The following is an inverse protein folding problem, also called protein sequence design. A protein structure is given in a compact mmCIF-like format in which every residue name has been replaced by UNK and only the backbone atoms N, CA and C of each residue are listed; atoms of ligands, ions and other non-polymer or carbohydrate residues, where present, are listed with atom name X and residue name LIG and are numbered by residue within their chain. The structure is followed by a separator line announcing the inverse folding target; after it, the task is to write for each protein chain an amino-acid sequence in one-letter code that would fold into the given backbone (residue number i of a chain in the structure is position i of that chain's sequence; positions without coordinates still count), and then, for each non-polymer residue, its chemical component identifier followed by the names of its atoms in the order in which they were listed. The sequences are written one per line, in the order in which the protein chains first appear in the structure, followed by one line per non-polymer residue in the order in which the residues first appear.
data_IF_200477192007
#
_entry.id   IF_200477192007
#
_cell.length_a   1.000
_cell.length_b   1.000
_cell.length_c   1.000
_cell.angle_alpha   90.00
_cell.angle_beta   90.00
_cell.angle_gamma   90.00
#
_symmetry.space_group_name_H-M   'P 1'
#
loop_
_entity.id
_entity.type
_entity.pdbx_description
1 polymer ?
#
# COMPACT_ATOMS: atom_id res chain seq x y z
N UNK A 1 -1.58 19.42 -36.33
CA UNK A 1 -1.85 20.68 -34.84
C UNK A 1 -1.24 20.18 -34.23
N UNK A 2 -0.07 21.54 -33.89
CA UNK A 2 1.01 21.85 -32.82
C UNK A 2 0.02 20.81 -31.35
N UNK A 3 1.08 19.71 -31.09
CA UNK A 3 2.13 20.20 -30.40
C UNK A 3 3.56 19.53 -30.30
N UNK A 4 4.73 19.34 -30.92
CA UNK A 4 6.25 18.86 -30.33
C UNK A 4 6.38 19.00 -28.95
N UNK A 5 6.23 18.46 -28.21
CA UNK A 5 6.49 18.18 -26.97
C UNK A 5 8.29 17.77 -26.65
N UNK A 6 8.66 19.55 -26.71
CA UNK A 6 10.23 18.93 -26.45
C UNK A 6 10.61 18.05 -25.36
N UNK A 7 11.49 16.93 -25.87
CA UNK A 7 11.65 16.03 -24.69
C UNK A 7 12.26 16.39 -23.47
N UNK A 8 11.17 16.07 -22.70
CA UNK A 8 11.10 16.22 -20.57
C UNK A 8 11.88 15.38 -20.18
N UNK A 9 13.46 15.84 -20.31
CA UNK A 9 14.17 14.58 -19.39
C UNK A 9 13.92 15.00 -17.84
N UNK A 10 13.24 16.21 -17.60
CA UNK A 10 13.32 16.26 -15.99
C UNK A 10 12.42 15.18 -15.15
N UNK A 11 12.62 14.16 -15.61
CA UNK A 11 11.35 12.78 -14.84
C UNK A 11 11.77 12.98 -12.96
N UNK A 12 10.26 12.87 -12.76
CA UNK A 12 10.18 12.83 -11.06
C UNK A 12 9.87 11.87 -10.55
N UNK A 13 11.36 11.05 -10.28
CA UNK A 13 11.24 9.86 -9.28
C UNK A 13 10.21 10.14 -7.96
N UNK A 14 9.53 9.40 -7.45
CA UNK A 14 9.10 9.01 -5.89
C UNK A 14 10.73 9.16 -5.28
N UNK A 15 11.70 8.54 -5.36
CA UNK A 15 12.93 9.17 -4.12
C UNK A 15 13.07 10.57 -4.26
N UNK A 16 12.99 11.39 -5.41
CA UNK A 16 12.85 12.87 -5.66
C UNK A 16 12.21 13.48 -5.11
N UNK A 17 10.82 13.09 -5.35
CA UNK A 17 9.24 13.91 -4.75
C UNK A 17 9.26 13.87 -3.32
N UNK A 18 9.73 12.42 -2.65
CA UNK A 18 9.89 12.52 -1.24
C UNK A 18 10.58 13.18 -0.21
N UNK A 19 11.98 13.42 -1.18
CA UNK A 19 12.98 14.34 -0.14
C UNK A 19 12.67 15.60 -0.92
N UNK A 20 12.29 16.15 -1.50
CA UNK A 20 11.43 17.78 -2.10
C UNK A 20 10.71 17.97 -0.81
N UNK A 21 9.91 16.86 -0.92
CA UNK A 21 7.90 17.30 0.26
C UNK A 21 8.96 17.05 1.73
N UNK A 22 9.91 16.07 1.84
CA UNK A 22 10.27 16.32 3.04
C UNK A 22 11.39 17.35 3.50
N UNK A 23 12.59 18.25 2.14
CA UNK A 23 12.88 19.20 2.68
C UNK A 23 11.80 21.05 2.33
N UNK A 24 10.65 20.68 2.18
CA UNK A 24 9.42 21.79 2.56
C UNK A 24 9.01 21.55 4.04
N UNK A 25 8.72 20.26 4.52
CA UNK A 25 8.25 19.81 5.60
C UNK A 25 9.25 20.35 6.81
N UNK A 26 10.70 20.59 6.77
CA UNK A 26 12.01 20.87 7.45
C UNK A 26 12.10 19.13 8.10
N UNK A 27 11.89 18.06 8.18
CA UNK A 27 11.70 17.10 8.48
C UNK A 27 13.22 16.41 8.35
N UNK A 28 13.43 15.09 9.60
CA UNK A 28 14.91 14.82 9.97
C UNK A 28 15.12 14.33 9.13
N UNK A 29 14.35 13.50 7.77
CA UNK A 29 14.59 12.33 7.07
C UNK A 29 14.26 10.80 6.86
N UNK A 30 13.71 10.77 8.35
CA UNK A 30 13.46 9.63 8.56
C UNK A 30 12.22 8.66 7.82
N UNK A 31 11.04 9.89 7.54
CA UNK A 31 9.83 9.34 6.20
C UNK A 31 10.60 9.35 5.16
N UNK A 32 11.58 9.98 4.66
CA UNK A 32 12.11 9.64 3.62
C UNK A 32 12.45 8.02 3.35
N UNK A 33 13.31 7.61 4.65
CA UNK A 33 14.19 6.55 4.49
C UNK A 33 12.91 5.39 4.30
N UNK A 34 12.13 5.74 5.55
CA UNK A 34 10.71 4.72 5.32
C UNK A 34 10.15 4.62 3.99
N UNK A 35 9.46 5.36 3.37
CA UNK A 35 9.22 5.39 2.15
C UNK A 35 9.77 4.87 1.41
N UNK A 36 11.65 4.86 0.77
CA UNK A 36 12.63 4.02 0.67
C UNK A 36 12.63 2.34 1.02
N UNK A 37 12.54 2.80 1.46
CA UNK A 37 12.37 0.78 2.32
C UNK A 37 11.12 0.34 1.85
N UNK A 38 10.35 0.66 1.92
CA UNK A 38 8.96 0.30 2.04
C UNK A 38 8.46 -0.02 0.15
N UNK A 39 9.67 1.79 -0.91
CA UNK A 39 9.28 1.37 -2.03
C UNK A 39 10.30 -0.04 -2.37
N UNK A 40 11.27 -0.50 -2.07
CA UNK A 40 12.30 -1.43 -1.76
C UNK A 40 11.49 -3.09 -1.89
N UNK A 41 10.75 -2.94 -1.08
CA UNK A 41 9.73 -3.99 -0.30
C UNK A 41 8.98 -4.69 -1.90
N UNK A 42 7.98 -3.34 -1.95
CA UNK A 42 7.25 -3.21 -3.24
C UNK A 42 7.68 -3.57 -4.56
N UNK A 43 8.68 -3.01 -4.59
CA UNK A 43 9.50 -4.05 -6.04
C UNK A 43 9.79 -5.30 -5.82
N UNK A 44 10.40 -5.79 -5.12
CA UNK A 44 11.06 -7.35 -4.63
C UNK A 44 9.39 -8.13 -4.73
N UNK A 45 8.32 -7.70 -4.08
CA UNK A 45 6.77 -8.16 -4.01
C UNK A 45 6.37 -8.11 -5.43
N UNK A 46 6.58 -7.03 -6.16
CA UNK A 46 6.45 -6.80 -7.77
C UNK A 46 6.72 -7.81 -8.64
N UNK A 47 8.32 -8.31 -8.62
CA UNK A 47 9.15 -9.25 -9.49
C UNK A 47 8.67 -10.49 -8.94
N UNK A 48 8.32 -10.94 -7.38
CA UNK A 48 7.98 -11.98 -7.17
C UNK A 48 6.66 -12.71 -7.89
N UNK A 49 5.61 -11.59 -7.56
CA UNK A 49 4.04 -11.92 -8.00
C UNK A 49 4.57 -11.99 -9.56
N UNK A 50 5.33 -11.23 -10.51
CA UNK A 50 5.10 -11.25 -12.14
C UNK A 50 5.90 -12.48 -12.54
N UNK A 51 6.26 -13.42 -11.43
CA UNK A 51 7.13 -14.94 -11.93
C UNK A 51 6.60 -15.79 -10.56
N UNK A 52 5.73 -15.86 -10.30
CA UNK A 52 4.73 -16.86 -9.15
C UNK A 52 4.78 -18.20 -9.58
N UNK A 53 3.93 -18.32 -10.53
CA UNK A 53 3.96 -19.45 -11.47
C UNK A 53 5.29 -20.22 -11.88
N UNK A 54 6.21 -19.16 -11.99
CA UNK A 54 7.87 -19.86 -12.92
C UNK A 54 8.34 -20.36 -11.58
N UNK A 55 8.23 -19.59 -10.28
CA UNK A 55 9.07 -19.96 -9.24
C UNK A 55 8.28 -20.86 -7.86
N UNK A 56 7.12 -21.82 -8.29
CA UNK A 56 5.94 -22.54 -7.21
C UNK A 56 5.95 -21.67 -6.45
N UNK A 57 5.69 -20.17 -6.66
CA UNK A 57 4.80 -19.40 -5.27
C UNK A 57 3.70 -19.52 -5.18
N UNK A 58 3.17 -20.15 -6.09
CA UNK A 58 1.64 -20.72 -5.92
C UNK A 58 0.83 -21.85 -4.79
N UNK A 59 0.30 -21.60 -4.38
CA UNK A 59 -0.44 -22.79 -3.57
C UNK A 59 -0.55 -22.24 -1.84
N UNK A 60 -0.65 -23.20 -1.37
CA UNK A 60 -1.22 -22.71 0.39
C UNK A 60 0.21 -22.98 0.91
N UNK A 61 0.55 -22.07 1.99
CA UNK A 61 1.95 -22.33 2.67
C UNK A 61 1.58 -23.28 3.75
N UNK A 62 0.34 -24.17 4.46
CA UNK A 62 0.19 -24.85 4.93
C UNK A 62 -0.29 -24.60 6.73
N UNK A 63 -0.82 -23.20 6.66
CA UNK A 63 -1.32 -22.14 8.15
C UNK A 63 -2.42 -21.38 7.58
N UNK A 64 -3.37 -20.85 8.34
CA UNK A 64 -4.32 -20.41 8.57
C UNK A 64 -3.99 -18.67 9.15
N UNK A 65 -4.36 -17.83 9.10
CA UNK A 65 -4.25 -16.33 9.44
C UNK A 65 -5.10 -16.32 10.97
N UNK A 66 -5.16 -14.76 11.54
CA UNK A 66 -6.21 -14.93 12.38
C UNK A 66 -7.21 -14.09 12.14
N UNK A 67 -7.52 -13.93 10.64
CA UNK A 67 -9.03 -13.73 10.11
C UNK A 67 -9.72 -14.72 9.28
N UNK A 68 -8.80 -15.59 9.65
CA UNK A 68 -9.56 -17.65 9.17
C UNK A 68 -9.13 -17.93 7.33
N UNK A 69 -8.28 -16.85 7.20
CA UNK A 69 -7.40 -16.64 5.61
C UNK A 69 -6.57 -18.22 5.57
N UNK A 70 -6.56 -18.93 4.42
CA UNK A 70 -5.48 -20.18 4.37
C UNK A 70 -4.21 -19.37 3.73
N UNK A 71 -3.06 -19.11 4.50
CA UNK A 71 -1.91 -18.74 4.00
C UNK A 71 -1.74 -18.78 2.49
N UNK A 72 -1.28 -17.89 1.89
CA UNK A 72 -0.30 -18.59 0.48
C UNK A 72 0.75 -18.38 0.58
N UNK A 73 1.59 -19.09 -0.01
CA UNK A 73 3.10 -18.79 -0.13
C UNK A 73 3.90 -16.98 -0.37
N UNK A 74 3.18 -16.52 -1.43
CA UNK A 74 3.29 -15.12 -1.61
C UNK A 74 2.89 -14.53 -0.39
N UNK A 75 1.92 -14.82 0.66
CA UNK A 75 1.60 -13.81 1.70
C UNK A 75 2.63 -13.76 2.75
N UNK A 76 3.38 -15.49 2.79
CA UNK A 76 4.54 -15.31 3.59
C UNK A 76 5.36 -14.35 2.94
N UNK A 77 5.79 -14.36 1.87
CA UNK A 77 7.18 -14.33 1.25
C UNK A 77 7.10 -12.40 1.48
N UNK A 78 5.72 -12.05 1.13
CA UNK A 78 5.69 -10.30 0.98
C UNK A 78 5.52 -9.62 2.28
N UNK A 79 5.24 -10.35 3.50
CA UNK A 79 5.16 -10.18 4.81
C UNK A 79 6.47 -10.19 5.02
N UNK A 80 7.63 -11.23 4.60
CA UNK A 80 8.92 -11.09 5.69
C UNK A 80 9.39 -10.38 4.84
N UNK A 81 9.45 -9.56 3.67
CA UNK A 81 10.08 -8.56 2.70
C UNK A 81 9.75 -7.08 3.26
N UNK A 82 8.45 -7.32 3.67
CA UNK A 82 7.88 -6.04 4.33
C UNK A 82 8.44 -5.69 5.83
N UNK A 83 8.34 -6.69 6.63
CA UNK A 83 8.99 -6.57 7.93
C UNK A 83 10.31 -5.95 8.22
N UNK A 84 11.00 -7.48 6.90
CA UNK A 84 12.49 -6.73 7.21
C UNK A 84 13.02 -5.64 6.77
N UNK A 85 12.47 -4.70 5.46
CA UNK A 85 12.82 -3.61 5.20
C UNK A 85 12.33 -2.49 6.32
N UNK A 86 10.71 -2.58 6.45
CA UNK A 86 10.49 -1.40 7.60
C UNK A 86 11.25 -1.46 8.73
N UNK A 87 12.05 -2.88 9.35
CA UNK A 87 12.57 -2.67 10.60
C UNK A 87 13.98 -2.05 10.47
N UNK A 88 14.64 -2.52 9.28
CA UNK A 88 16.43 -1.78 8.29
C UNK A 88 16.07 -0.85 7.92
N UNK A 89 14.91 0.21 8.12
CA UNK A 89 14.53 1.73 7.53
C UNK A 89 15.23 2.85 8.78
N UNK A 90 14.98 1.72 10.00
CA UNK A 90 15.51 2.87 11.38
C UNK A 90 14.91 3.87 11.87
N UNK A 91 13.48 3.62 11.16
CA UNK A 91 12.33 4.57 11.37
C UNK A 91 10.87 4.44 11.77
N UNK A 92 10.80 2.82 12.04
CA UNK A 92 9.60 2.60 12.90
C UNK A 92 9.97 1.77 14.00
N UNK A 93 8.73 1.69 14.41
CA UNK A 93 8.56 0.86 15.95
C UNK A 93 8.06 0.20 16.33
N UNK A 94 6.61 0.40 15.55
CA UNK A 94 5.86 -0.48 15.71
C UNK A 94 5.25 -1.00 14.58
N UNK A 95 4.64 -1.93 13.92
CA UNK A 95 4.70 -2.72 12.68
C UNK A 95 3.61 -3.80 12.85
N UNK A 96 2.04 -3.54 12.31
CA UNK A 96 0.79 -4.16 12.52
C UNK A 96 0.82 -4.97 11.04
N UNK A 97 0.73 -5.88 10.81
CA UNK A 97 0.59 -7.07 9.77
C UNK A 97 -0.25 -7.65 9.67
N UNK A 98 -1.51 -7.87 8.54
CA UNK A 98 -2.30 -8.96 8.74
C UNK A 98 -1.81 -10.04 8.89
N UNK A 99 -0.70 -10.27 8.16
CA UNK A 99 -0.30 -11.87 8.77
C UNK A 99 -0.06 -12.47 9.53
N UNK A 100 0.03 -11.37 10.75
CA UNK A 100 0.91 -10.93 11.98
C UNK A 100 -0.32 -11.59 13.02
N UNK A 101 -0.18 -11.90 14.14
CA UNK A 101 -1.46 -12.23 15.07
C UNK A 101 -1.27 -11.18 16.14
N UNK A 102 0.02 -10.40 16.24
CA UNK A 102 0.34 -9.73 17.32
C UNK A 102 1.29 -8.06 16.77
N UNK A 103 0.87 -6.69 17.22
CA UNK A 103 1.92 -6.13 16.72
C UNK A 103 3.44 -6.53 16.99
N UNK A 104 4.34 -6.57 15.65
CA UNK A 104 5.79 -6.61 15.47
C UNK A 104 6.10 -5.20 16.71
N UNK A 105 7.12 -5.51 17.60
CA UNK A 105 7.91 -4.30 18.29
C UNK A 105 9.24 -4.21 17.85
N UNK A 106 9.93 -2.83 17.04
CA UNK A 106 10.93 -3.44 16.31
C UNK A 106 11.89 -2.91 17.32
N UNK A 107 13.19 -4.05 17.79
CA UNK A 107 14.12 -4.11 18.19
C UNK A 107 14.22 -2.57 18.60
N UNK A 108 15.15 -2.15 19.41
CA UNK A 108 15.59 -0.65 20.38
C UNK A 108 16.67 -0.13 18.96
N UNK A 109 17.72 -0.43 18.94
CA UNK A 109 18.64 -0.47 18.45
C UNK A 109 18.20 0.10 16.56
N UNK A 110 17.01 -0.31 16.05
CA UNK A 110 16.56 -0.39 15.05
C UNK A 110 15.47 0.73 15.41
N UNK A 111 14.85 1.37 16.16
CA UNK A 111 13.46 2.13 16.07
C UNK A 111 13.73 3.77 15.76
N UNK A 112 12.62 3.63 14.99
CA UNK A 112 12.09 5.11 14.76
C UNK A 112 11.35 5.48 15.20
N UNK A 113 10.03 6.62 14.70
CA UNK A 113 8.80 7.32 15.42
C UNK A 113 7.91 6.54 14.77
N UNK A 114 7.94 6.53 13.71
CA UNK A 114 7.03 5.80 12.82
C UNK A 114 5.92 4.27 13.39
N UNK A 115 4.81 4.19 12.95
CA UNK A 115 3.73 2.90 13.42
C UNK A 115 3.54 2.70 11.88
N UNK A 116 3.34 1.40 11.58
CA UNK A 116 3.18 1.25 10.17
C UNK A 116 2.03 -0.26 10.38
N UNK A 117 0.96 0.10 10.02
CA UNK A 117 0.24 -0.75 9.56
C UNK A 117 0.02 -1.21 7.99
N UNK A 118 0.01 -2.39 7.56
CA UNK A 118 0.28 -3.10 6.33
C UNK A 118 -0.74 -4.38 6.54
N UNK A 119 -1.32 -4.35 5.13
CA UNK A 119 -1.22 -5.67 4.33
C UNK A 119 -0.54 -6.13 3.26
N UNK A 120 0.80 -6.85 3.12
CA UNK A 120 1.53 -7.21 2.58
C UNK A 120 0.95 -7.31 1.35
N UNK A 121 0.19 -8.26 0.60
CA UNK A 121 -0.86 -9.18 -0.40
C UNK A 121 -2.07 -8.76 0.23
N UNK A 122 -2.89 -7.11 -0.46
CA UNK A 122 -4.29 -7.81 -0.79
C UNK A 122 -4.43 -8.75 -2.03
N UNK A 123 -5.78 -9.10 -1.51
CA UNK A 123 -6.30 -9.88 -3.01
C UNK A 123 -5.88 -11.39 -3.15
N UNK A 124 -5.30 -11.64 -2.16
CA UNK A 124 -4.67 -13.20 -2.19
C UNK A 124 -5.25 -14.15 -2.88
N UNK A 125 -6.92 -14.24 -2.54
CA UNK A 125 -7.56 -15.67 -3.23
C UNK A 125 -7.77 -15.04 -4.93
N UNK A 126 -7.18 -14.05 -5.61
CA UNK A 126 -7.15 -13.71 -6.97
C UNK A 126 -5.72 -13.76 -7.21
N UNK A 127 -4.63 -14.56 -6.65
CA UNK A 127 -3.62 -14.99 -7.30
C UNK A 127 -4.03 -15.81 -8.26
N UNK A 128 -4.41 -17.21 -7.88
CA UNK A 128 -4.52 -18.23 -8.98
C UNK A 128 -5.36 -18.10 -10.32
N UNK A 129 -5.84 -16.95 -9.74
CA UNK A 129 -6.46 -16.48 -11.46
C UNK A 129 -5.70 -15.45 -11.93
N UNK A 130 -4.77 -14.94 -12.01
CA UNK A 130 -4.09 -13.92 -12.01
C UNK A 130 -4.69 -12.73 -12.48
N UNK A 131 -6.16 -12.35 -11.51
CA UNK A 131 -6.31 -11.06 -11.10
C UNK A 131 -5.32 -10.19 -10.58
N UNK A 132 -6.00 -8.44 -10.82
CA UNK A 132 -4.93 -8.05 -10.02
C UNK A 132 -5.49 -8.09 -8.43
N UNK A 133 -3.76 -8.01 -7.55
CA UNK A 133 -3.74 -7.79 -6.16
C UNK A 133 -2.63 -6.61 -5.84
N UNK A 134 -2.68 -6.43 -4.72
CA UNK A 134 -1.73 -5.31 -4.08
C UNK A 134 -1.47 -5.16 -2.86
N UNK A 135 -0.60 -4.23 -2.13
CA UNK A 135 0.07 -3.89 -0.92
C UNK A 135 -0.59 -2.90 -0.48
N UNK A 136 -1.53 -2.95 0.74
CA UNK A 136 -1.87 -1.34 1.40
C UNK A 136 -1.04 -1.16 2.50
N UNK A 137 -0.79 -0.11 2.58
CA UNK A 137 0.24 0.39 4.03
C UNK A 137 -0.33 2.10 4.74
N UNK A 138 -0.53 2.27 5.51
CA UNK A 138 -0.98 3.31 6.74
C UNK A 138 0.32 3.41 7.74
N UNK A 139 0.88 4.87 7.39
CA UNK A 139 1.82 5.11 8.48
C UNK A 139 1.23 6.06 9.24
N UNK A 140 1.82 5.88 11.26
CA UNK A 140 0.97 7.02 12.25
C UNK A 140 2.62 7.14 12.73
N UNK A 141 2.61 8.29 13.38
CA UNK A 141 3.38 8.84 14.00
C UNK A 141 3.25 8.43 15.57
N UNK A 142 4.48 7.78 15.97
CA UNK A 142 4.21 7.19 17.95
C UNK A 142 3.72 8.63 18.43
N UNK A 143 2.80 9.03 19.58
CA UNK A 143 2.52 10.05 20.72
C UNK A 143 2.86 9.59 21.41
N UNK A 144 2.73 8.43 21.94
CA UNK A 144 3.48 8.15 23.47
C UNK A 144 4.70 8.37 24.03
N UNK A 145 4.71 8.62 25.34
CA UNK A 145 5.93 8.94 25.97
C UNK A 145 6.57 7.30 26.12
N UNK A 146 5.74 6.65 26.07
CA UNK A 146 6.46 5.25 26.61
C UNK A 146 6.69 3.87 26.03
N UNK A 147 7.14 2.88 26.50
CA UNK A 147 8.03 2.01 25.23
C UNK A 147 7.01 1.78 24.36
N UNK A 148 7.07 1.67 23.03
CA UNK A 148 6.23 1.16 21.75
C UNK A 148 5.29 -0.24 22.09
N UNK A 149 4.39 -0.22 21.68
CA UNK A 149 3.36 -1.69 22.37
C UNK A 149 2.17 -1.18 20.95
N UNK A 150 1.66 -2.21 21.27
CA UNK A 150 0.73 -2.75 19.95
C UNK A 150 -0.77 -2.04 20.33
N UNK A 151 -0.45 -0.94 21.53
CA UNK A 151 -1.58 -0.09 22.15
C UNK A 151 -1.40 1.53 20.86
N UNK A 152 0.20 1.55 20.38
CA UNK A 152 -0.14 2.80 19.44
C UNK A 152 -0.43 2.34 18.57
N UNK A 153 -0.51 1.51 17.99
CA UNK A 153 -1.37 1.21 16.35
C UNK A 153 -3.09 1.62 16.37
N UNK A 154 -3.37 1.62 17.75
CA UNK A 154 -4.75 1.55 17.95
C UNK A 154 -4.97 3.32 17.72
N UNK A 155 -4.70 3.59 16.60
CA UNK A 155 -4.99 5.50 16.48
C UNK A 155 -6.21 5.46 15.16
N UNK A 156 -6.82 6.39 15.46
CA UNK A 156 -7.90 6.95 14.64
C UNK A 156 -7.30 7.03 13.21
N UNK A 157 -7.83 6.84 12.08
CA UNK A 157 -7.21 7.17 10.85
C UNK A 157 -6.71 8.73 10.07
N UNK A 158 -8.29 9.38 10.84
CA UNK A 158 -7.32 11.46 11.25
C UNK A 158 -6.25 11.39 11.15
N UNK A 159 -5.62 10.13 12.14
CA UNK A 159 -3.73 10.49 12.68
C UNK A 159 -2.91 10.32 11.66
N UNK A 160 -3.52 9.81 10.23
CA UNK A 160 -2.51 9.06 9.58
C UNK A 160 -1.45 10.38 9.18
N UNK A 161 -0.03 10.33 8.78
CA UNK A 161 1.02 10.86 8.64
C UNK A 161 0.98 10.93 7.04
N UNK A 162 0.91 9.42 6.43
CA UNK A 162 0.63 8.89 5.36
C UNK A 162 0.08 7.83 4.92
N UNK A 163 -0.79 7.60 3.88
CA UNK A 163 -1.42 5.96 3.51
C UNK A 163 -0.85 5.89 1.55
N UNK A 164 -1.57 4.27 1.49
CA UNK A 164 -0.99 4.22 0.06
C UNK A 164 -1.01 2.99 -0.17
N UNK A 165 -1.21 2.65 -1.17
CA UNK A 165 -1.32 1.20 -1.80
C UNK A 165 -0.31 1.30 -3.16
N UNK A 166 0.46 -0.01 -3.37
CA UNK A 166 1.15 -0.82 -4.33
C UNK A 166 -0.28 -1.39 -4.94
N UNK A 167 -0.21 -1.29 -6.63
CA UNK A 167 -1.45 -2.13 -7.32
C UNK A 167 0.05 -2.76 -8.14
N UNK A 168 -0.76 -4.70 -8.57
CA UNK A 168 0.31 -5.36 -9.07
C UNK A 168 -0.80 -5.58 -10.21
N UNK A 169 -1.47 -4.55 -10.99
CA UNK A 169 -2.13 -4.98 -11.87
C UNK A 169 -1.01 -5.35 -13.30
N UNK A 170 -1.54 -4.98 -14.48
CA UNK A 170 -0.72 -5.07 -16.07
C UNK A 170 0.56 -4.14 -15.73
N UNK A 171 0.63 -3.07 -15.18
CA UNK A 171 1.49 -2.10 -14.72
C UNK A 171 1.72 -2.39 -13.19
N UNK A 172 2.92 -1.93 -12.61
CA UNK A 172 2.42 -1.70 -11.24
C UNK A 172 2.85 -0.30 -11.00
N UNK A 173 1.94 0.05 -10.12
CA UNK A 173 1.90 1.61 -9.30
C UNK A 173 2.03 1.75 -7.92
N UNK A 174 2.07 2.99 -7.53
CA UNK A 174 2.21 2.86 -5.91
C UNK A 174 1.88 4.35 -6.01
N UNK A 175 0.51 4.51 -5.27
CA UNK A 175 -0.33 5.36 -5.16
C UNK A 175 0.09 6.09 -3.55
N UNK A 176 0.17 7.25 -3.51
CA UNK A 176 0.66 7.83 -2.08
C UNK A 176 -0.50 9.20 -1.74
N UNK A 177 -0.62 9.18 -0.44
CA UNK A 177 -1.67 10.25 0.00
C UNK A 177 -0.94 10.51 1.21
N UNK A 178 -0.32 11.64 1.25
CA UNK A 178 0.31 12.49 2.87
C UNK A 178 -0.67 13.50 3.78
N UNK A 179 -0.47 13.94 4.49
CA UNK A 179 -0.88 15.13 5.76
C UNK A 179 -0.80 16.18 5.20
N UNK A 180 0.30 16.69 4.25
CA UNK A 180 0.50 17.52 3.50
C UNK A 180 -0.13 17.74 2.34
N UNK A 181 -1.81 16.70 2.55
CA UNK A 181 -2.57 16.51 1.14
C UNK A 181 -1.88 16.68 -0.22
N UNK A 182 -2.71 15.85 -1.06
CA UNK A 182 -2.57 15.16 -2.36
C UNK A 182 -2.57 14.03 -2.70
N UNK A 183 -3.02 13.64 -3.85
CA UNK A 183 -2.28 12.16 -4.02
C UNK A 183 -2.04 11.76 -5.05
N UNK A 184 -0.69 11.42 -5.47
CA UNK A 184 -0.19 11.05 -6.11
C UNK A 184 0.46 10.03 -6.72
N UNK A 185 0.44 9.55 -8.43
CA UNK A 185 0.49 7.71 -8.70
C UNK A 185 1.85 8.18 -9.04
N UNK A 186 2.46 7.12 -9.16
CA UNK A 186 4.14 6.71 -9.09
C UNK A 186 3.58 4.92 -10.16
N UNK A 187 4.55 5.53 -11.24
CA UNK A 187 4.43 3.95 -11.94
C UNK A 187 5.92 3.44 -12.34
N UNK A 188 6.10 2.52 -11.78
CA UNK A 188 7.79 1.32 -11.46
C UNK A 188 8.00 1.39 -13.27
N UNK A 189 9.19 1.90 -13.37
CA UNK A 189 9.54 1.30 -14.93
C UNK A 189 10.76 0.18 -14.14
N UNK A 190 10.12 -0.98 -15.01
CA UNK A 190 11.00 -2.24 -14.56
C UNK A 190 12.71 -2.38 -14.86
N UNK A 191 13.08 -1.54 -15.92
CA UNK A 191 14.07 -1.81 -16.71
C UNK A 191 15.27 -1.00 -15.48
N UNK A 192 14.59 0.20 -14.97
CA UNK A 192 15.70 1.17 -14.19
C UNK A 192 15.15 0.51 -12.54
N UNK A 193 14.41 0.03 -12.65
CA UNK A 193 13.91 -0.31 -11.06
C UNK A 193 13.15 1.25 -10.21
N UNK A 194 12.35 1.78 -11.09
CA UNK A 194 12.17 3.32 -10.19
C UNK A 194 10.96 3.71 -10.33
N UNK A 195 10.36 4.49 -9.56
CA UNK A 195 9.05 4.79 -9.18
C UNK A 195 9.08 6.28 -9.69
N UNK A 196 8.46 6.44 -11.27
CA UNK A 196 8.12 7.05 -11.82
C UNK A 196 6.68 8.32 -11.63
N UNK A 197 6.64 9.46 -10.91
CA UNK A 197 5.30 10.24 -11.10
C UNK A 197 4.53 10.37 -12.32
N UNK A 198 3.58 9.90 -12.84
CA UNK A 198 2.62 9.64 -13.56
C UNK A 198 1.17 10.62 -13.37
N UNK A 199 0.76 10.81 -12.64
CA UNK A 199 -0.01 11.69 -12.01
C UNK A 199 -0.13 11.95 -10.99
N UNK A 200 0.07 14.02 -10.44
CA UNK A 200 0.25 14.64 -9.68
C UNK A 200 -1.31 15.08 -8.92
N UNK A 201 -1.39 15.30 -7.98
CA UNK A 201 -2.31 16.09 -7.37
C UNK A 201 -4.08 15.43 -7.97
N UNK A 202 -3.98 13.85 -7.49
CA UNK A 202 -5.04 13.11 -8.60
C UNK A 202 -6.77 13.70 -7.59
N UNK A 203 -7.78 13.92 -8.37
CA UNK A 203 -8.82 14.58 -7.69
C UNK A 203 -9.75 13.55 -8.32
N UNK A 204 -10.94 12.58 -6.93
CA UNK A 204 -11.44 12.26 -7.86
C UNK A 204 -13.12 12.70 -8.36
N UNK A 205 -13.70 12.57 -9.68
CA UNK A 205 -15.02 12.80 -10.32
C UNK A 205 -15.88 13.25 -8.83
N UNK A 206 -16.83 13.95 -9.35
CA UNK A 206 -17.99 14.62 -8.74
C UNK A 206 -18.92 13.61 -8.68
N UNK A 207 -19.24 12.94 -9.69
CA UNK A 207 -20.06 11.94 -9.77
C UNK A 207 -19.47 11.00 -10.91
N UNK A 208 -19.35 9.57 -10.25
CA UNK A 208 -19.05 8.39 -11.11
C UNK A 208 -20.50 7.53 -11.74
N UNK A 209 -19.94 6.74 -12.93
CA UNK A 209 -20.82 5.97 -13.85
C UNK A 209 -20.90 4.30 -13.21
N UNK A 210 -20.15 3.90 -12.52
CA UNK A 210 -19.24 2.71 -12.20
C UNK A 210 -20.13 2.17 -10.73
N UNK A 211 -20.46 1.50 -10.41
CA UNK A 211 -20.80 0.50 -8.79
C UNK A 211 -19.89 -0.54 -9.00
N UNK A 212 -18.97 -0.61 -7.78
CA UNK A 212 -18.77 -1.83 -7.40
C UNK A 212 -18.77 -2.72 -6.03
N UNK A 213 -19.51 -3.60 -5.94
CA UNK A 213 -19.49 -4.69 -4.85
C UNK A 213 -20.28 -6.11 -5.26
N UNK A 214 -20.30 -7.02 -4.64
CA UNK A 214 -20.66 -8.16 -4.83
C UNK A 214 -22.14 -9.00 -4.68
N UNK A 215 -22.82 -8.78 -5.92
CA UNK A 215 -24.43 -8.99 -6.00
C UNK A 215 -24.58 -10.46 -5.14
N UNK A 216 -23.55 -11.42 -5.15
CA UNK A 216 -23.87 -12.52 -4.50
C UNK A 216 -24.70 -12.84 -3.11
N UNK A 217 -24.08 -11.66 -1.96
CA UNK A 217 -24.44 -11.11 -1.04
C UNK A 217 -26.05 -10.77 -1.12
N UNK A 218 -26.97 -10.26 -2.17
CA UNK A 218 -27.91 -9.53 -2.32
C UNK A 218 -29.10 -10.19 -1.33
N UNK A 219 -29.20 -10.96 -0.52
CA UNK A 219 -30.21 -11.72 0.18
C UNK A 219 -29.75 -10.83 1.26
N UNK A 220 -28.87 -10.82 2.09
CA UNK A 220 -28.41 -10.16 2.72
C UNK A 220 -28.32 -8.39 3.28
N UNK A 221 -28.82 -7.52 1.97
CA UNK A 221 -28.30 -6.42 1.75
C UNK A 221 -29.33 -5.82 2.65
N UNK A 222 -28.71 -4.58 3.35
CA UNK A 222 -30.26 -3.84 4.07
C UNK A 222 -30.98 -3.08 2.89
N UNK A 223 -32.15 -2.68 3.00
CA UNK A 223 -32.83 -1.81 2.29
C UNK A 223 -32.18 -0.78 1.68
N UNK A 224 -31.33 0.35 2.21
CA UNK A 224 -30.67 1.10 1.64
C UNK A 224 -29.67 0.75 0.62
N UNK A 225 -29.19 -0.53 0.33
CA UNK A 225 -28.10 -1.22 -0.33
C UNK A 225 -28.61 -1.44 -1.69
N UNK A 226 -29.83 -1.76 -1.41
CA UNK A 226 -31.18 -2.60 -2.30
C UNK A 226 -31.39 -1.62 -3.26
N UNK A 227 -32.06 -0.45 -2.47
CA UNK A 227 -32.85 0.44 -3.37
C UNK A 227 -31.87 1.52 -4.36
N UNK A 228 -30.41 1.11 -3.59
CA UNK A 228 -29.52 2.23 -4.22
C UNK A 228 -28.80 1.35 -5.55
N UNK A 229 -29.00 0.09 -5.60
CA UNK A 229 -28.72 -0.78 -6.83
C UNK A 229 -29.92 -1.11 -7.81
N UNK A 230 -31.13 -0.59 -6.88
CA UNK A 230 -32.28 -0.70 -7.85
C UNK A 230 -32.46 0.54 -8.95
N UNK A 231 -31.99 1.95 -8.26
CA UNK A 231 -31.42 3.06 -8.92
C UNK A 231 -30.06 2.99 -9.86
N UNK A 232 -29.26 2.32 -9.88
CA UNK A 232 -28.31 1.88 -10.77
C UNK A 232 -28.91 1.41 -11.80
N UNK A 233 -29.60 -0.05 -11.57
CA UNK A 233 -29.88 -0.65 -13.11
C UNK A 233 -31.26 -0.47 -13.58
N UNK A 234 -31.83 0.57 -12.51
CA UNK A 234 -33.13 1.12 -13.36
C UNK A 234 -33.12 2.63 -13.35
N UNK A 235 -32.66 3.02 -14.22
CA UNK A 235 -32.30 4.64 -13.70
C UNK A 235 -34.00 5.65 -14.22
N UNK A 236 -34.49 6.23 -13.80
CA UNK A 236 -35.34 7.49 -13.87
C UNK A 236 -35.35 8.34 -14.12
#
# INVERSE_FOLDING_TARGET
MTDRSTFDTNVITMTRFVMEEGRRAKGSGEFTQLLNSLCTAIKAISTAVRKAGIANLYGIAGSTNVTGDQVKKLDILSNDLVINMLKSSFSTCVIVSEENKDAVIVETEKQGKYIVCIDPLDGSSNIDCLVSIGTIFAIYRKVSPDAPSGKDALQPGRNLVAAGYALYGSATMLVLATSAGGVNCFMLDPAIGEFILVERDVKIKKKGNIYSLNEGYAKYFDPAVTEYLKKKKFPE
#
